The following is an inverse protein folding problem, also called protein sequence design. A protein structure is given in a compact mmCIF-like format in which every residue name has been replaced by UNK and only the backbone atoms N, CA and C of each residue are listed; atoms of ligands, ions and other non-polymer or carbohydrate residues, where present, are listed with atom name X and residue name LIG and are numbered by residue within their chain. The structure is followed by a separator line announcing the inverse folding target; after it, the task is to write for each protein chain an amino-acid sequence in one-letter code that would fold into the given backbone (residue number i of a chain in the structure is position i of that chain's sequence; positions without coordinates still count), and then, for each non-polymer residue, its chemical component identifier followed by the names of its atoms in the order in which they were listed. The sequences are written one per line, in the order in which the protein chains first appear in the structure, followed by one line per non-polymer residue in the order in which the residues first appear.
data_IF_371070596914
#
_entry.id   IF_371070596914
#
_cell.length_a   1.000
_cell.length_b   1.000
_cell.length_c   1.000
_cell.angle_alpha   90.00
_cell.angle_beta   90.00
_cell.angle_gamma   90.00
#
_symmetry.space_group_name_H-M   'P 1'
#
loop_
_entity.id
_entity.type
_entity.pdbx_description
1 polymer ?
#
# COMPACT_ATOMS: atom_id res chain seq x y z
N UNK A 1 18.99 2.84 7.52
CA UNK A 1 17.53 2.89 8.14
C UNK A 1 17.14 1.75 6.95
N UNK A 2 16.20 1.17 7.56
CA UNK A 2 15.13 -0.14 6.55
C UNK A 2 13.93 0.54 6.67
N UNK A 3 12.74 0.78 5.90
CA UNK A 3 11.81 1.61 5.43
C UNK A 3 10.36 0.37 6.08
N UNK A 4 10.69 0.16 7.35
CA UNK A 4 9.27 -0.71 7.84
C UNK A 4 8.10 -0.77 7.76
N UNK A 5 7.26 0.62 7.43
CA UNK A 5 6.06 0.81 7.20
C UNK A 5 5.48 0.78 5.74
N UNK A 6 6.64 0.77 5.12
CA UNK A 6 6.14 0.34 3.31
C UNK A 6 6.58 -1.38 3.13
N UNK A 7 7.22 -2.01 3.88
CA UNK A 7 7.66 -3.25 3.47
C UNK A 7 6.34 -3.96 4.09
N UNK A 8 6.48 -5.04 3.25
CA UNK A 8 5.47 -6.20 3.27
C UNK A 8 5.90 -7.00 4.31
N UNK A 9 5.10 -7.99 5.05
CA UNK A 9 5.46 -9.10 6.28
C UNK A 9 6.64 -10.00 5.91
N UNK A 10 6.65 -10.39 4.59
CA UNK A 10 7.81 -11.40 3.90
C UNK A 10 8.90 -10.55 3.69
N UNK A 11 9.10 -9.44 3.60
CA UNK A 11 10.22 -8.62 3.19
C UNK A 11 11.31 -7.70 4.56
N UNK A 12 10.21 -7.86 5.53
CA UNK A 12 10.87 -7.50 6.79
C UNK A 12 11.96 -8.27 7.58
N UNK A 13 11.71 -9.72 7.35
CA UNK A 13 12.84 -10.79 7.95
C UNK A 13 14.36 -10.26 7.28
N UNK A 14 15.29 -10.29 8.23
CA UNK A 14 16.66 -10.06 8.28
C UNK A 14 16.95 -11.60 6.68
N UNK A 15 17.33 -11.09 5.88
CA UNK A 15 17.73 -12.19 4.59
C UNK A 15 16.53 -12.58 3.90
N UNK A 16 15.24 -11.81 3.61
CA UNK A 16 14.44 -12.01 2.73
C UNK A 16 14.42 -12.19 1.36
N UNK A 17 14.10 -12.42 0.87
CA UNK A 17 13.88 -11.93 -0.92
C UNK A 17 12.80 -10.83 -1.28
N UNK A 18 13.50 -9.66 -1.42
CA UNK A 18 12.63 -8.97 -1.90
C UNK A 18 12.00 -9.08 -3.58
N UNK A 19 10.96 -8.72 -4.32
CA UNK A 19 10.50 -9.19 -4.92
C UNK A 19 9.40 -8.49 -5.91
N UNK A 20 9.97 -7.73 -7.21
CA UNK A 20 8.47 -7.14 -7.41
C UNK A 20 7.25 -6.85 -7.39
N UNK A 21 6.60 -8.27 -6.19
CA UNK A 21 5.21 -7.85 -5.69
C UNK A 21 5.57 -7.53 -4.28
N UNK A 22 7.23 -7.36 -3.62
CA UNK A 22 7.53 -6.35 -2.73
C UNK A 22 6.95 -5.12 -3.05
N UNK A 23 7.47 -4.59 -4.53
CA UNK A 23 7.53 -3.32 -4.27
C UNK A 23 5.86 -2.95 -4.94
N UNK A 24 5.45 -3.73 -5.28
CA UNK A 24 3.45 -3.52 -5.35
C UNK A 24 3.29 -3.27 -3.73
N UNK A 25 3.35 -3.60 -2.84
CA UNK A 25 3.08 -3.76 -1.49
C UNK A 25 3.57 -2.02 -0.88
N UNK A 26 4.64 -2.01 -0.91
CA UNK A 26 5.23 -0.27 -0.92
C UNK A 26 4.54 0.57 -1.58
N UNK A 27 4.41 0.22 -2.75
CA UNK A 27 3.20 0.94 -4.38
C UNK A 27 1.73 1.31 -3.23
N UNK A 28 1.22 0.69 -2.55
CA UNK A 28 0.34 0.69 -1.96
C UNK A 28 0.33 1.60 -0.68
N UNK A 29 1.43 1.44 0.18
CA UNK A 29 1.52 2.49 0.92
C UNK A 29 2.14 3.79 0.16
N UNK A 30 2.60 3.78 -0.89
CA UNK A 30 2.80 5.48 -1.24
C UNK A 30 1.60 5.95 -1.64
N UNK A 31 0.66 5.25 -2.40
CA UNK A 31 -0.72 5.82 -2.94
C UNK A 31 -1.34 6.40 -1.74
N UNK A 32 -1.74 5.34 -0.29
CA UNK A 32 -2.34 5.96 0.59
C UNK A 32 -1.83 7.14 1.10
N UNK A 33 -0.02 7.28 1.00
CA UNK A 33 0.34 8.70 1.53
C UNK A 33 0.34 10.21 0.28
N UNK A 34 0.01 9.76 -0.98
CA UNK A 34 -0.21 10.74 -1.83
C UNK A 34 -1.63 11.40 -1.62
N UNK A 35 -3.17 10.21 -1.06
CA UNK A 35 -4.01 10.36 -0.81
C UNK A 35 -4.32 11.73 0.78
N UNK A 36 -3.31 11.29 1.44
CA UNK A 36 -3.32 11.75 2.77
C UNK A 36 -1.73 13.14 2.95
N UNK A 37 -1.70 13.56 1.63
CA UNK A 37 -1.35 14.76 1.78
C UNK A 37 0.49 14.42 2.36
N UNK A 38 0.69 13.26 2.27
CA UNK A 38 2.40 12.39 3.05
C UNK A 38 1.92 12.43 4.59
N UNK A 39 0.49 11.72 4.74
CA UNK A 39 -0.06 11.30 6.30
C UNK A 39 0.79 9.76 6.41
N UNK A 40 1.66 9.77 7.76
CA UNK A 40 2.51 8.69 7.77
C UNK A 40 1.80 7.43 8.41
N UNK A 41 2.33 7.04 7.93
CA UNK A 41 1.48 5.31 7.36
C UNK A 41 2.37 4.40 8.89
N UNK A 42 0.48 4.36 9.54
CA UNK A 42 0.31 3.43 11.01
C UNK A 42 1.19 4.54 11.76
N UNK A 43 0.51 5.78 11.73
CA UNK A 43 1.01 7.10 12.94
C UNK A 43 0.69 6.48 13.92
N UNK A 44 -0.52 5.51 14.29
CA UNK A 44 -1.07 4.98 15.65
C UNK A 44 -0.08 4.08 16.04
N UNK A 45 0.87 3.45 15.65
CA UNK A 45 1.70 3.19 16.24
C UNK A 45 3.30 3.22 16.19
N UNK A 46 4.15 3.06 17.48
CA UNK A 46 4.91 4.04 17.76
C UNK A 46 6.10 3.56 17.27
N UNK A 47 5.98 2.16 17.42
CA UNK A 47 7.45 1.25 17.58
C UNK A 47 7.43 0.67 15.92
N UNK A 48 8.31 0.60 14.82
CA UNK A 48 8.37 -0.01 13.74
C UNK A 48 8.07 -1.75 14.08
N UNK A 49 8.89 -2.39 15.01
CA UNK A 49 8.98 -3.85 15.11
C UNK A 49 7.08 -4.32 15.40
N UNK A 50 6.32 -3.44 16.11
CA UNK A 50 5.36 -3.89 16.33
C UNK A 50 4.05 -3.04 14.99
N UNK A 51 4.34 -2.37 14.24
CA UNK A 51 3.83 -2.11 13.06
C UNK A 51 4.16 -3.20 12.06
N UNK A 52 5.34 -4.27 11.90
CA UNK A 52 5.24 -5.46 11.48
C UNK A 52 4.18 -6.58 12.02
N UNK A 53 4.38 -6.37 13.21
CA UNK A 53 3.35 -7.75 13.74
C UNK A 53 1.98 -6.87 13.66
N UNK A 54 1.71 -6.20 13.68
CA UNK A 54 0.03 -5.60 13.26
C UNK A 54 -0.31 -6.00 11.77
N UNK A 55 0.17 -5.78 11.20
CA UNK A 55 0.21 -6.09 9.48
C UNK A 55 0.37 -7.41 9.49
N UNK A 56 1.20 -8.59 9.65
CA UNK A 56 0.96 -9.74 9.75
C UNK A 56 -0.39 -10.40 10.57
N UNK A 57 -0.65 -9.51 11.33
CA UNK A 57 -2.18 -10.18 11.86
C UNK A 57 -3.42 -9.54 11.49
N UNK A 58 -3.24 -9.26 10.25
CA UNK A 58 -3.89 -8.17 8.90
C UNK A 58 -4.11 -6.79 9.41
N UNK A 59 -3.36 -6.38 9.99
CA UNK A 59 -4.00 -4.98 9.97
C UNK A 59 -3.50 -4.14 9.12
N UNK A 60 -4.17 -3.18 7.98
CA UNK A 60 -3.84 -2.53 6.61
C UNK A 60 -4.66 -1.27 7.03
N UNK A 61 -3.85 -0.28 6.19
CA UNK A 61 -4.54 1.34 6.57
C UNK A 61 -5.48 1.83 6.21
N UNK A 62 -6.53 2.66 7.13
CA UNK A 62 -7.67 2.96 6.79
C UNK A 62 -8.06 3.54 5.34
N UNK A 63 -9.05 3.60 4.63
CA UNK A 63 -9.42 4.38 3.72
C UNK A 63 -9.14 5.73 4.18
N UNK A 64 -8.55 6.32 3.30
CA UNK A 64 -7.92 7.99 3.51
C UNK A 64 -9.60 9.05 3.38
N UNK A 65 -10.35 8.41 2.88
CA UNK A 65 -11.85 9.35 3.17
C UNK A 65 -12.44 9.07 4.36
N UNK A 66 -12.22 7.97 5.87
CA UNK A 66 -12.40 7.97 6.76
C UNK A 66 -11.70 8.72 7.89
N UNK A 67 -10.56 9.40 6.80
CA UNK A 67 -9.36 10.78 7.76
C UNK A 67 -10.28 12.21 7.00
N UNK A 68 -11.02 11.88 6.31
CA UNK A 68 -12.36 13.10 5.42
C UNK A 68 -10.99 13.71 4.23
N UNK A 69 -10.10 12.92 3.54
CA UNK A 69 -8.88 13.02 2.37
C UNK A 69 -10.40 12.98 1.19
N UNK A 70 -10.17 13.26 -0.13
CA UNK A 70 -10.53 13.29 -1.02
C UNK A 70 -10.12 11.92 -1.86
N UNK A 71 -10.54 10.64 -1.24
CA UNK A 71 -10.30 9.14 -2.05
C UNK A 71 -11.62 8.40 -2.30
N UNK A 72 -11.95 8.10 -3.76
CA UNK A 72 -12.22 7.09 -4.03
C UNK A 72 -12.76 5.61 -3.65
N UNK A 73 -13.41 5.03 -3.27
CA UNK A 73 -13.42 3.41 -3.36
C UNK A 73 -12.90 2.43 -4.21
N UNK A 74 -12.80 2.90 -5.43
CA UNK A 74 -12.46 2.41 -6.27
C UNK A 74 -10.89 2.14 -6.20
N UNK A 75 -10.29 3.30 -5.67
CA UNK A 75 -8.84 3.86 -5.65
C UNK A 75 -8.26 2.93 -4.07
N UNK A 76 -8.93 2.96 -3.30
CA UNK A 76 -8.74 2.37 -2.01
C UNK A 76 -8.65 0.81 -1.79
N UNK A 77 -9.75 0.51 -3.13
CA UNK A 77 -10.07 -0.72 -3.40
C UNK A 77 -8.87 -1.37 -4.07
N UNK A 78 -7.81 -0.48 -4.95
CA UNK A 78 -6.89 -0.82 -5.42
C UNK A 78 -5.73 -0.72 -4.17
N UNK A 79 -5.54 0.33 -3.64
CA UNK A 79 -4.57 0.03 -2.35
C UNK A 79 -4.48 -1.18 -1.71
N UNK A 80 -5.68 -1.68 -1.00
CA UNK A 80 -5.88 -2.88 -0.73
C UNK A 80 -5.47 -3.77 -1.32
N UNK A 81 -5.50 -4.27 -2.69
CA UNK A 81 -5.09 -5.10 -3.27
C UNK A 81 -3.79 -5.10 -3.57
N UNK A 82 -3.21 -4.16 -3.19
CA UNK A 82 -1.67 -4.46 -3.43
C UNK A 82 -0.82 -4.58 -1.83
N UNK A 83 -2.08 -5.16 -1.12
CA UNK A 83 -1.89 -5.10 0.49
C UNK A 83 -2.06 -6.74 0.30
N UNK A 84 -2.59 -7.39 -0.33
CA UNK A 84 -2.90 -8.65 0.10
C UNK A 84 -1.58 -9.43 0.46
N UNK A 85 -1.85 -10.49 1.44
CA UNK A 85 -0.75 -11.31 2.15
C UNK A 85 -0.39 -12.34 1.71
N UNK A 86 -0.75 -13.13 0.58
CA UNK A 86 -0.42 -13.84 -0.82
C UNK A 86 0.01 -12.56 -2.03
N UNK A 87 1.93 -12.66 -1.59
CA UNK A 87 2.11 -11.94 -2.50
C UNK A 87 1.73 -12.35 -4.36
N UNK A 88 1.56 -12.82 -4.63
CA UNK A 88 0.92 -13.68 -5.75
C UNK A 88 -0.33 -12.98 -6.59
N UNK A 89 -1.71 -12.90 -5.35
CA UNK A 89 -2.71 -12.20 -5.65
C UNK A 89 -2.74 -10.39 -5.50
N UNK A 90 -1.62 -10.05 -4.94
CA UNK A 90 -1.42 -8.69 -5.36
C UNK A 90 -1.01 -8.33 -7.11
N UNK A 91 -1.93 -7.23 -7.05
CA UNK A 91 -1.54 -6.54 -8.74
C UNK A 91 -0.70 -6.47 -9.50
N UNK A 92 -0.16 -6.71 -10.75
CA UNK A 92 0.93 -6.25 -11.29
C UNK A 92 0.76 -4.70 -11.54
N UNK A 93 2.54 -4.21 -11.45
CA UNK A 93 2.33 -2.55 -12.17
C UNK A 93 1.99 -2.51 -13.04
N UNK A 94 1.95 -3.58 -14.59
CA UNK A 94 1.09 -3.29 -15.81
C UNK A 94 -0.65 -3.46 -15.52
N UNK A 95 -1.21 -4.08 -14.45
CA UNK A 95 -2.30 -4.12 -13.93
C UNK A 95 -2.84 -2.40 -13.54
N UNK A 96 -1.91 -2.34 -12.34
CA UNK A 96 -1.82 -0.82 -12.11
C UNK A 96 -2.38 0.35 -12.55
N UNK A 97 -1.19 0.70 -13.70
CA UNK A 97 -0.61 1.46 -14.66
C UNK A 97 -1.94 1.42 -15.71
N UNK A 98 -2.54 0.31 -16.01
CA UNK A 98 -3.63 0.31 -17.02
C UNK A 98 -4.97 0.83 -16.19
N UNK A 99 -4.61 0.43 -14.34
CA UNK A 99 -6.01 1.05 -13.96
C UNK A 99 -5.98 2.80 -13.58
N UNK A 100 -4.80 3.02 -13.49
CA UNK A 100 -4.64 4.82 -13.48
C UNK A 100 -4.29 5.45 -14.91
N UNK A 101 -4.31 5.00 -15.82
CA UNK A 101 -4.15 5.46 -17.52
C UNK A 101 -5.98 6.47 -17.53
N UNK A 102 -5.73 7.46 -17.92
CA UNK A 102 -7.06 8.37 -17.90
C UNK A 102 -7.67 7.45 -19.09
N UNK A 103 -9.14 6.89 -19.31
CA UNK A 103 -9.73 6.92 -20.30
C UNK A 103 -9.37 8.24 -21.44
N UNK A 104 -9.48 7.58 -22.48
CA UNK A 104 -9.30 8.85 -23.69
C UNK A 104 -10.45 9.76 -23.91
N UNK A 105 -11.73 9.61 -23.34
CA UNK A 105 -13.14 10.38 -23.51
C UNK A 105 -12.82 11.88 -22.36
N UNK A 106 -11.40 11.57 -21.75
CA UNK A 106 -11.11 13.05 -20.39
C UNK A 106 -10.74 14.44 -21.25
N UNK A 107 -9.90 13.72 -22.93
CA UNK A 107 -9.75 15.00 -23.84
C UNK A 107 -10.18 15.55 -24.55
N UNK A 108 -11.18 15.18 -24.63
CA UNK A 108 -12.63 15.75 -25.56
C UNK A 108 -13.12 16.37 -24.83
#
# INVERSE_FOLDING_TARGET
MFPVRWTPPEAAEAGAFHSTKSDVWSFGVLMYEIFTYGGVPYDDIPADDDVIVAVENGRRLCNPSELGYQCEERIYTKMQACWDSDPEARPSFEQLSAFFKPSDAALT
#
